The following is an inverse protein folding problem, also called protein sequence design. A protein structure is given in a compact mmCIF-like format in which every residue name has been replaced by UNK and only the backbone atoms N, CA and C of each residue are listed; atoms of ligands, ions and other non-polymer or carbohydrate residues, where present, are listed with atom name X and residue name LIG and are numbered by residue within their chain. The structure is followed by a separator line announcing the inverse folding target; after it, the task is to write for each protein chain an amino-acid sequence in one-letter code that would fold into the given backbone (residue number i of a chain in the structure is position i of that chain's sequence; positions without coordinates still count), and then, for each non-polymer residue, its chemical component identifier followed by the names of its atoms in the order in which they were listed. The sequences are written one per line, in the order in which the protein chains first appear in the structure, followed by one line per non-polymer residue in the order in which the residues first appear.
data_IF_589515992000
#
_entry.id   IF_589515992000
#
_cell.length_a   1.000
_cell.length_b   1.000
_cell.length_c   1.000
_cell.angle_alpha   90.00
_cell.angle_beta   90.00
_cell.angle_gamma   90.00
#
_symmetry.space_group_name_H-M   'P 1'
#
loop_
_entity.id
_entity.type
_entity.pdbx_description
1 polymer ?
#
# COMPACT_ATOMS: atom_id res chain seq x y z
N UNK A 1 -17.15 19.41 15.57
CA UNK A 1 -15.80 18.88 14.92
C UNK A 1 -15.94 18.77 13.51
N UNK A 2 -15.04 19.44 12.88
CA UNK A 2 -14.86 19.48 11.15
C UNK A 2 -14.47 18.34 11.40
N UNK A 3 -15.56 17.49 10.57
CA UNK A 3 -14.65 16.28 9.77
C UNK A 3 -13.13 16.93 8.47
N UNK A 4 -11.96 16.63 9.03
CA UNK A 4 -11.37 16.97 7.85
C UNK A 4 -11.46 15.83 6.56
N UNK A 5 -11.93 16.79 5.54
CA UNK A 5 -11.72 15.53 3.98
C UNK A 5 -10.46 15.54 3.83
N UNK A 6 -10.09 14.69 3.42
CA UNK A 6 -9.23 13.89 2.82
C UNK A 6 -9.18 14.63 1.55
N UNK A 7 -8.02 15.35 1.28
CA UNK A 7 -7.94 15.64 -0.13
C UNK A 7 -7.34 14.40 -0.68
N UNK A 8 -7.83 14.61 -2.51
CA UNK A 8 -7.20 13.46 -2.95
C UNK A 8 -5.89 14.16 -3.19
N UNK A 9 -4.64 13.28 -3.68
CA UNK A 9 -3.05 13.62 -4.08
C UNK A 9 -3.15 14.26 -5.23
N UNK A 10 -2.59 15.01 -5.51
CA UNK A 10 -1.77 15.17 -6.69
C UNK A 10 -1.72 14.47 -7.29
N UNK A 11 -1.99 13.72 -8.59
CA UNK A 11 -2.13 12.96 -9.40
C UNK A 11 -1.42 13.49 -10.57
N UNK A 12 -0.41 12.43 -11.11
CA UNK A 12 0.80 12.65 -12.12
C UNK A 12 -0.23 11.58 -13.27
N UNK A 13 -0.49 10.84 -13.88
CA UNK A 13 -0.88 9.77 -14.06
C UNK A 13 -2.29 9.37 -14.41
N UNK A 14 -2.78 9.00 -13.21
CA UNK A 14 -4.52 8.38 -12.94
C UNK A 14 -5.25 9.17 -12.57
N UNK A 15 -6.08 9.08 -13.69
CA UNK A 15 -7.84 9.72 -13.40
C UNK A 15 -7.60 9.33 -11.71
N UNK A 16 -8.64 10.35 -11.02
CA UNK A 16 -9.84 10.50 -10.06
C UNK A 16 -10.09 9.11 -9.74
N UNK A 17 -10.73 8.42 -10.35
CA UNK A 17 -11.38 7.08 -10.26
C UNK A 17 -10.44 5.78 -10.56
N UNK A 18 -9.55 6.45 -11.19
CA UNK A 18 -8.16 5.04 -11.25
C UNK A 18 -7.70 4.47 -10.09
N UNK A 19 -7.27 6.23 -9.47
CA UNK A 19 -6.44 6.26 -8.40
C UNK A 19 -7.52 5.74 -6.84
N UNK A 20 -8.94 5.54 -6.65
CA UNK A 20 -9.85 5.15 -6.27
C UNK A 20 -10.06 3.63 -6.23
N UNK A 21 -9.74 3.42 -7.37
CA UNK A 21 -10.00 1.90 -7.33
C UNK A 21 -8.42 1.60 -7.30
N UNK A 22 -7.38 2.18 -7.61
CA UNK A 22 -6.18 1.19 -7.16
C UNK A 22 -5.92 1.48 -5.50
N UNK A 23 -6.77 2.56 -4.68
CA UNK A 23 -6.77 3.07 -3.49
C UNK A 23 -7.15 1.70 -2.71
N UNK A 24 -8.60 1.32 -3.01
CA UNK A 24 -9.40 0.49 -2.72
C UNK A 24 -8.60 -1.45 -2.94
N UNK A 25 -8.31 -1.14 -3.76
CA UNK A 25 -7.61 -2.22 -4.07
C UNK A 25 -6.01 -2.92 -3.44
N UNK A 26 -5.25 -1.53 -2.46
CA UNK A 26 -4.07 -1.51 -2.59
C UNK A 26 -4.80 -2.11 -1.33
N UNK A 27 -5.82 -1.31 -0.26
CA UNK A 27 -6.16 -1.51 1.31
C UNK A 27 -6.81 -2.95 1.11
N UNK A 28 -7.51 -3.88 -0.04
CA UNK A 28 -7.60 -5.26 0.06
C UNK A 28 -6.55 -6.15 -0.15
N UNK A 29 -5.39 -5.78 -0.40
CA UNK A 29 -4.30 -6.67 -1.01
C UNK A 29 -3.51 -6.50 0.57
N UNK A 30 -3.55 -5.50 1.10
CA UNK A 30 -2.21 -5.29 2.24
C UNK A 30 -3.24 -4.26 3.37
N UNK A 31 -4.42 -5.10 3.57
CA UNK A 31 -4.72 -4.10 5.07
C UNK A 31 -3.95 -3.38 5.79
N UNK A 32 -4.57 -2.79 6.94
CA UNK A 32 -3.80 -2.27 8.14
C UNK A 32 -4.22 -3.33 9.11
N UNK A 33 -3.09 -3.67 10.03
CA UNK A 33 -3.77 -3.99 11.24
C UNK A 33 -4.56 -3.47 12.65
N UNK A 34 -4.90 -4.08 13.90
CA UNK A 34 -5.76 -3.50 14.85
C UNK A 34 -4.81 -1.90 14.72
N UNK A 35 -3.31 -1.91 14.73
CA UNK A 35 -3.24 -0.26 14.91
C UNK A 35 -2.34 0.17 13.82
N UNK A 36 -3.21 1.12 12.95
CA UNK A 36 -2.07 1.42 11.72
C UNK A 36 -1.00 1.88 11.92
N UNK A 37 -0.71 3.06 12.91
CA UNK A 37 0.81 3.22 13.25
C UNK A 37 1.62 2.35 13.27
N UNK A 38 1.72 1.61 13.85
CA UNK A 38 2.57 0.12 14.41
C UNK A 38 2.29 -1.02 13.38
N UNK A 39 0.84 -0.93 12.71
CA UNK A 39 0.75 -2.03 11.61
C UNK A 39 -0.10 -1.42 10.77
N UNK A 40 0.82 -0.75 9.86
CA UNK A 40 0.25 -0.17 8.72
C UNK A 40 -0.18 -0.88 7.42
N UNK A 41 -0.95 -0.74 7.07
CA UNK A 41 -1.57 -1.10 5.35
C UNK A 41 -0.93 -0.30 4.23
N UNK A 42 -1.09 -0.54 3.02
CA UNK A 42 -1.02 -0.06 1.83
C UNK A 42 -1.87 1.34 1.94
N UNK A 43 -2.51 2.04 2.85
CA UNK A 43 -3.25 3.20 2.70
C UNK A 43 -2.01 4.08 3.47
N UNK A 44 -1.82 3.57 4.74
CA UNK A 44 -0.65 4.47 5.83
C UNK A 44 0.27 4.65 4.75
N UNK A 45 1.04 3.59 4.26
CA UNK A 45 1.77 4.09 3.58
C UNK A 45 1.99 4.92 1.88
N UNK A 46 0.69 5.28 1.85
CA UNK A 46 0.40 5.87 0.18
C UNK A 46 0.55 4.78 -0.64
N UNK A 47 0.90 3.50 -0.78
CA UNK A 47 1.65 3.04 -1.84
C UNK A 47 0.71 3.37 -3.34
N UNK A 48 -0.36 3.57 -2.93
CA UNK A 48 -1.22 4.04 -4.48
C UNK A 48 -0.55 5.53 -5.16
N UNK A 49 -0.09 6.98 -4.11
CA UNK A 49 0.08 7.56 -4.84
C UNK A 49 1.45 7.97 -5.12
N UNK A 50 2.33 6.50 -4.41
CA UNK A 50 3.81 6.16 -4.81
C UNK A 50 3.67 5.14 -5.97
N UNK A 51 2.79 4.60 -6.15
CA UNK A 51 2.51 4.16 -7.72
C UNK A 51 2.01 4.95 -8.63
N UNK A 52 1.42 5.47 -8.86
CA UNK A 52 0.66 6.61 -9.65
C UNK A 52 2.17 7.22 -10.16
N UNK A 53 2.90 7.83 -8.83
CA UNK A 53 4.21 8.61 -9.57
C UNK A 53 5.64 7.33 -10.43
N UNK A 54 5.26 6.26 -9.72
CA UNK A 54 6.25 5.02 -10.40
C UNK A 54 5.84 4.98 -11.70
N UNK A 55 4.42 5.11 -12.24
CA UNK A 55 3.83 4.57 -13.28
C UNK A 55 4.14 6.02 -14.01
N UNK A 56 3.42 7.05 -13.68
CA UNK A 56 4.22 8.55 -14.58
C UNK A 56 5.81 8.91 -14.98
N UNK A 57 6.61 7.58 -13.81
CA UNK A 57 7.99 8.14 -15.10
C UNK A 57 8.30 6.72 -15.20
N UNK A 58 7.34 5.49 -15.82
CA UNK A 58 8.12 4.38 -16.07
C UNK A 58 7.47 4.11 -17.58
N UNK A 59 7.98 3.20 -18.37
CA UNK A 59 7.14 2.80 -19.74
C UNK A 59 5.81 3.24 -19.43
N UNK A 60 5.09 3.84 -20.77
CA UNK A 60 4.16 3.84 -21.50
C UNK A 60 3.37 2.72 -21.38
N UNK A 61 3.72 1.34 -22.47
CA UNK A 61 3.14 0.34 -22.22
C UNK A 61 2.77 -0.65 -21.18
N UNK A 62 4.07 -0.07 -20.22
CA UNK A 62 3.91 -0.71 -18.88
C UNK A 62 2.28 -0.47 -18.16
N UNK A 63 2.55 1.77 -17.86
CA UNK A 63 1.27 2.09 -17.51
C UNK A 63 -0.15 1.84 -18.10
N UNK A 64 -0.28 1.72 -19.54
CA UNK A 64 -0.99 1.28 -20.40
C UNK A 64 -1.45 -0.10 -19.49
N UNK A 65 -0.95 -1.57 -19.63
CA UNK A 65 -1.41 -2.80 -19.07
C UNK A 65 -1.74 -2.49 -17.95
N UNK A 66 -1.13 -1.50 -17.04
CA UNK A 66 -1.11 -1.54 -15.50
C UNK A 66 -2.72 -0.97 -15.37
N UNK A 67 -2.97 -0.13 -16.04
CA UNK A 67 -4.75 0.92 -15.86
C UNK A 67 -5.75 -0.07 -16.75
N UNK A 68 -5.55 -0.69 -17.97
CA UNK A 68 -6.76 -2.00 -18.01
C UNK A 68 -6.95 -3.16 -17.31
N UNK A 69 -5.99 -3.52 -16.58
CA UNK A 69 -6.05 -4.43 -15.70
C UNK A 69 -7.20 -4.14 -14.39
N UNK A 70 -6.64 -2.36 -13.72
CA UNK A 70 -7.30 -2.02 -12.99
C UNK A 70 -9.43 -1.49 -13.41
N UNK A 71 -9.13 -1.16 -14.68
CA UNK A 71 -10.39 -1.01 -15.47
C UNK A 71 -11.24 -2.25 -15.69
N UNK A 72 -10.39 -3.10 -15.71
CA UNK A 72 -11.28 -4.71 -15.84
C UNK A 72 -12.14 -5.10 -14.88
N UNK A 73 -11.35 -5.44 -13.85
CA UNK A 73 -11.53 -5.30 -12.22
C UNK A 73 -12.83 -4.53 -12.02
N UNK A 74 -12.81 -2.64 -12.07
CA UNK A 74 -14.05 -2.36 -12.29
C UNK A 74 -15.21 -2.39 -13.32
N UNK A 75 -14.63 -3.22 -13.96
CA UNK A 75 -16.21 -3.88 -15.14
C UNK A 75 -16.47 -4.87 -14.71
N UNK A 76 -15.74 -5.87 -14.09
CA UNK A 76 -16.25 -7.15 -13.30
C UNK A 76 -16.96 -6.76 -11.87
N UNK A 77 -16.19 -5.53 -11.03
CA UNK A 77 -17.48 -4.69 -9.91
C UNK A 77 -18.89 -4.47 -10.56
N UNK A 78 -18.51 -3.80 -11.84
CA UNK A 78 -20.02 -3.84 -12.01
C UNK A 78 -21.09 -4.32 -12.26
N UNK A 79 -20.16 -5.47 -13.25
CA UNK A 79 -21.24 -6.66 -14.06
C UNK A 79 -22.03 -7.41 -12.79
N UNK A 80 -21.48 -7.70 -11.59
CA UNK A 80 -21.77 -8.71 -10.89
C UNK A 80 -22.12 -8.23 -9.53
N UNK A 81 -22.36 -6.37 -9.22
CA UNK A 81 -22.85 -5.57 -8.24
C UNK A 81 -22.96 -4.03 -8.24
N UNK A 82 -23.21 -3.73 -9.98
CA UNK A 82 -23.52 -2.57 -10.92
C UNK A 82 -23.35 -1.12 -9.73
N UNK A 83 -22.04 -1.74 -9.20
CA UNK A 83 -21.24 -0.49 -8.31
C UNK A 83 -19.75 -0.35 -9.13
N UNK A 84 -19.05 0.57 -8.81
CA UNK A 84 -17.46 0.44 -9.12
C UNK A 84 -17.03 -0.37 -7.81
N UNK A 85 -15.31 -0.65 -8.19
CA UNK A 85 -15.17 -1.54 -7.24
C UNK A 85 -14.72 -0.87 -5.59
N UNK A 86 -14.47 0.52 -6.06
CA UNK A 86 -13.92 1.14 -4.59
C UNK A 86 -15.26 1.32 -3.99
N UNK A 87 -16.63 0.98 -4.07
CA UNK A 87 -17.75 1.55 -3.19
C UNK A 87 -18.33 0.02 -2.86
N UNK A 88 -17.82 -1.34 -3.22
CA UNK A 88 -17.80 -2.49 -2.33
C UNK A 88 -17.23 -2.54 -0.97
N UNK A 89 -17.85 -3.59 0.01
CA UNK A 89 -17.33 -3.90 0.77
C UNK A 89 -16.93 -4.79 1.26
N UNK A 90 -17.52 -5.67 2.14
CA UNK A 90 -17.05 -7.06 2.13
C UNK A 90 -16.95 -7.80 1.09
N UNK A 91 -17.97 -7.35 -0.41
CA UNK A 91 -17.46 -8.08 -1.79
C UNK A 91 -16.66 -7.98 -2.61
N UNK A 92 -15.42 -7.16 -2.26
CA UNK A 92 -14.81 -7.05 -2.39
C UNK A 92 -13.63 -8.34 -2.44
N UNK A 93 -13.52 -8.79 -1.98
CA UNK A 93 -12.45 -9.79 -1.23
C UNK A 93 -13.31 -11.10 -1.93
N UNK A 94 -14.28 -11.30 -2.54
CA UNK A 94 -14.48 -12.47 -3.37
C UNK A 94 -15.29 -12.10 -4.81
N UNK A 95 -14.84 -10.99 -5.13
CA UNK A 95 -14.90 -10.17 -6.46
C UNK A 95 -13.25 -10.40 -6.74
N UNK A 96 -12.19 -10.14 -5.60
CA UNK A 96 -10.97 -10.40 -6.26
C UNK A 96 -10.53 -11.83 -6.60
N UNK A 97 -10.96 -12.90 -5.70
CA UNK A 97 -10.95 -13.95 -5.95
C UNK A 97 -12.00 -14.67 -7.33
N UNK A 98 -12.25 -14.01 -7.45
CA UNK A 98 -12.74 -14.25 -9.07
C UNK A 98 -12.00 -13.84 -9.98
N UNK A 99 -11.97 -12.60 -10.12
CA UNK A 99 -10.51 -11.80 -11.04
C UNK A 99 -9.16 -12.42 -11.10
N UNK A 100 -8.60 -13.09 -10.00
CA UNK A 100 -7.70 -14.14 -9.53
C UNK A 100 -8.08 -15.30 -10.48
N UNK A 101 -9.00 -15.75 -10.46
CA UNK A 101 -9.05 -17.12 -11.41
C UNK A 101 -9.46 -16.96 -12.76
N UNK A 102 -10.09 -15.99 -13.40
CA UNK A 102 -10.50 -15.74 -14.79
C UNK A 102 -9.39 -14.84 -15.26
N UNK A 103 -8.64 -13.78 -14.34
CA UNK A 103 -7.39 -12.79 -15.39
C UNK A 103 -6.03 -12.79 -14.26
N UNK A 104 -5.86 -14.40 -14.12
CA UNK A 104 -4.89 -13.81 -13.00
C UNK A 104 -3.36 -13.10 -13.37
N UNK A 105 -3.14 -12.92 -14.61
CA UNK A 105 -2.05 -12.28 -15.09
C UNK A 105 -2.31 -11.03 -14.80
N UNK A 106 -3.37 -10.06 -14.86
CA UNK A 106 -3.84 -9.15 -14.71
C UNK A 106 -3.67 -8.77 -13.19
N UNK A 107 -4.67 -9.54 -12.02
CA UNK A 107 -4.09 -9.65 -11.14
C UNK A 107 -3.14 -9.77 -10.29
N UNK A 108 -2.26 -10.83 -10.76
CA UNK A 108 -1.26 -11.27 -10.28
C UNK A 108 0.41 -9.57 -10.48
N UNK A 109 -0.25 -8.46 -11.87
CA UNK A 109 0.70 -7.97 -12.02
C UNK A 109 0.36 -6.50 -11.35
N UNK A 110 -0.83 -6.39 -11.08
CA UNK A 110 -1.58 -5.65 -9.59
C UNK A 110 -1.19 -5.66 -8.75
N UNK A 111 -1.10 -7.10 -8.40
CA UNK A 111 -0.66 -7.27 -7.02
C UNK A 111 0.55 -7.36 -6.34
N UNK A 112 1.49 -7.45 -7.30
CA UNK A 112 2.81 -7.56 -7.59
C UNK A 112 3.25 -6.08 -6.99
N UNK A 113 2.78 -4.80 -8.19
CA UNK A 113 2.98 -3.64 -8.01
C UNK A 113 2.61 -2.94 -6.73
N UNK A 114 1.90 -3.37 -5.97
CA UNK A 114 1.00 -2.63 -4.94
C UNK A 114 1.92 -3.43 -4.12
N UNK A 115 2.60 -4.46 -3.97
CA UNK A 115 3.52 -4.90 -3.04
C UNK A 115 4.75 -4.13 -3.09
N UNK A 116 5.35 -3.81 -4.34
CA UNK A 116 6.40 -3.13 -4.30
C UNK A 116 6.39 -1.54 -4.01
N UNK A 117 5.32 -1.36 -4.61
CA UNK A 117 4.76 0.41 -4.00
C UNK A 117 5.24 0.64 -1.82
N UNK A 118 4.02 -0.59 -1.38
CA UNK A 118 4.38 -0.74 -0.20
C UNK A 118 5.37 -0.81 0.30
N UNK A 119 6.26 -1.70 0.18
CA UNK A 119 7.63 -1.56 0.70
C UNK A 119 8.63 -0.19 0.37
N UNK A 120 8.30 0.07 -1.41
CA UNK A 120 9.17 0.71 -1.63
C UNK A 120 9.32 2.29 -0.79
N UNK A 121 7.86 2.69 -0.32
CA UNK A 121 7.69 3.76 -0.11
C UNK A 121 8.06 4.03 1.37
N UNK A 122 8.90 4.09 1.86
CA UNK A 122 9.31 4.27 2.96
C UNK A 122 9.92 5.06 3.54
N UNK A 123 10.74 6.05 2.69
CA UNK A 123 11.15 7.54 2.87
C UNK A 123 10.39 8.28 3.05
N UNK A 124 9.07 8.61 3.15
CA UNK A 124 8.04 9.80 3.32
C UNK A 124 8.51 10.09 4.79
N UNK A 125 8.90 11.42 5.27
CA UNK A 125 9.34 12.07 6.11
C UNK A 125 7.86 11.95 7.50
N UNK A 126 6.57 12.41 6.42
CA UNK A 126 5.48 12.37 7.48
C UNK A 126 4.93 10.63 7.61
N UNK A 127 5.51 9.77 7.47
CA UNK A 127 5.02 8.52 7.71
C UNK A 127 5.87 7.81 9.13
N UNK A 128 4.97 8.41 10.30
CA UNK A 128 4.95 8.57 11.31
C UNK A 128 5.46 7.22 12.15
N UNK A 129 4.91 6.24 11.36
CA UNK A 129 4.97 4.93 11.72
C UNK A 129 5.79 3.78 11.35
N UNK A 130 6.08 2.65 12.55
CA UNK A 130 6.43 1.44 11.41
C UNK A 130 7.04 1.01 10.09
N UNK A 131 8.17 1.17 9.52
CA UNK A 131 8.36 1.10 8.22
C UNK A 131 8.24 0.03 7.87
N UNK A 132 7.28 -0.39 6.30
CA UNK A 132 6.99 -1.81 5.83
C UNK A 132 8.47 -2.67 6.07
N UNK A 133 9.35 -2.45 6.26
CA UNK A 133 10.25 -3.17 6.48
C UNK A 133 11.29 -3.67 7.79
N UNK A 134 10.43 -2.59 8.62
CA UNK A 134 10.99 -3.07 10.16
C UNK A 134 9.33 -4.17 10.55
N UNK A 135 8.39 -3.96 9.80
CA UNK A 135 7.50 -5.02 9.89
C UNK A 135 8.36 -6.63 9.81
N UNK A 136 8.93 -6.82 8.85
CA UNK A 136 9.62 -7.54 8.46
C UNK A 136 10.92 -8.19 8.99
N UNK A 137 11.26 -7.42 9.83
CA UNK A 137 12.65 -7.66 10.66
C UNK A 137 13.61 -6.48 9.91
N UNK A 138 13.47 -6.42 8.67
CA UNK A 138 14.35 -5.40 8.02
C UNK A 138 14.87 -4.18 7.90
N UNK A 139 15.70 -3.38 8.47
CA UNK A 139 15.98 -2.07 8.83
C UNK A 139 16.57 -1.42 7.47
N UNK A 140 16.29 -1.97 6.84
CA UNK A 140 16.78 -1.32 4.98
C UNK A 140 18.30 -0.96 5.07
N UNK A 141 18.22 -0.45 3.71
CA UNK A 141 20.20 0.10 3.73
C UNK A 141 20.48 1.13 3.91
N UNK A 142 21.00 0.78 5.55
CA UNK A 142 21.96 2.29 6.32
C UNK A 142 22.37 3.70 5.87
N UNK A 143 21.37 4.42 5.42
CA UNK A 143 21.34 5.83 4.26
C UNK A 143 21.71 6.31 5.60
N UNK A 144 22.72 6.74 5.71
CA UNK A 144 23.56 8.12 6.73
C UNK A 144 23.07 8.94 6.59
N UNK A 145 21.80 8.97 6.98
CA UNK A 145 20.79 10.44 7.13
C UNK A 145 20.82 10.62 8.63
N UNK A 146 20.49 11.69 8.99
CA UNK A 146 20.28 12.13 10.50
C UNK A 146 19.07 11.75 11.35
N UNK A 147 17.93 11.28 10.44
CA UNK A 147 16.78 10.48 10.65
C UNK A 147 17.09 8.90 10.90
N UNK A 148 18.23 7.90 10.17
CA UNK A 148 18.43 6.68 10.63
C UNK A 148 19.07 6.86 11.93
N UNK A 149 20.16 7.66 12.19
CA UNK A 149 20.36 7.59 13.58
C UNK A 149 19.59 7.42 14.80
N UNK A 150 18.28 8.39 14.68
CA UNK A 150 17.58 8.60 15.86
C UNK A 150 16.47 6.76 15.68
N UNK A 151 16.27 5.93 14.37
CA UNK A 151 15.81 4.68 13.85
C UNK A 151 16.66 3.46 14.72
N UNK A 152 17.87 3.91 14.50
CA UNK A 152 19.46 3.15 15.14
C UNK A 152 18.77 2.86 16.52
N UNK A 153 18.96 4.42 17.44
CA UNK A 153 19.00 4.43 18.86
C UNK A 153 17.37 3.94 19.18
N UNK A 154 16.50 4.33 18.99
CA UNK A 154 15.34 3.50 19.11
C UNK A 154 15.19 1.88 19.34
N UNK A 155 15.71 1.04 18.09
CA UNK A 155 15.85 -0.28 18.11
C UNK A 155 16.71 -0.66 19.35
N UNK A 156 18.02 -0.02 19.25
CA UNK A 156 19.23 -0.26 20.53
C UNK A 156 18.96 -0.31 21.95
N UNK A 157 17.96 0.42 22.35
CA UNK A 157 17.21 0.39 23.74
C UNK A 157 15.77 -0.38 23.54
N UNK A 158 15.11 -0.69 22.52
CA UNK A 158 14.35 -1.46 23.21
C UNK A 158 15.01 -3.09 23.00
N UNK A 159 15.92 -3.37 22.52
CA UNK A 159 16.39 -4.75 22.51
C UNK A 159 17.57 -4.83 23.84
N UNK A 160 17.86 -3.45 24.50
CA UNK A 160 18.10 -4.03 26.27
C UNK A 160 17.02 -3.83 26.97
N UNK A 161 16.00 -3.45 27.18
CA UNK A 161 14.56 -3.23 27.79
C UNK A 161 14.43 -4.77 28.02
N UNK A 162 14.57 -5.70 26.92
CA UNK A 162 13.98 -7.16 26.29
C UNK A 162 14.97 -8.15 27.11
N UNK A 163 15.71 -7.80 27.59
CA UNK A 163 17.50 -8.75 28.08
C UNK A 163 17.27 -8.74 29.30
N UNK A 164 16.28 -8.30 30.63
CA UNK A 164 16.26 -8.58 31.46
C UNK A 164 15.39 -10.11 31.91
N UNK A 165 16.61 -11.19 31.30
CA UNK A 165 16.20 -12.29 31.93
C UNK A 165 16.12 -12.28 33.74
N UNK A 166 15.07 -12.54 34.16
CA UNK A 166 15.10 -13.07 35.83
C UNK A 166 15.25 -14.32 35.87
N UNK A 167 16.40 -14.73 36.21
CA UNK A 167 17.02 -16.17 36.31
C UNK A 167 16.53 -16.75 37.72
N UNK A 168 15.51 -17.58 37.66
CA UNK A 168 14.98 -18.60 38.90
C UNK A 168 16.16 -19.87 38.69
#
# INVERSE_FOLDING_TARGET
MAVKLKQMPELKLLTDEEYKILEALSKAIIPAGDNPKTDPGAIETEAAVFLDEILSNGDHYFASDFKEGLLSLNKLAYQKHQKAFYLLSKEQDDLLRVFAADDYLSFNRLRKMIFQSFYSNYTKEDYQGISPWELIGYLGPVTYTHASAEMINRHYHKSQTDKTFTLD
#
